data_IF_445334242047
#
_entry.id   IF_445334242047
#
_cell.length_a   1.000
_cell.length_b   1.000
_cell.length_c   1.000
_cell.angle_alpha   90.00
_cell.angle_beta   90.00
_cell.angle_gamma   90.00
#
_symmetry.space_group_name_H-M   'P 1'
#
loop_
_entity.id
_entity.type
_entity.pdbx_description
1 polymer ?
#
# COMPACT_ATOMS: atom_id res chain seq x y z
N UNK A 1 -20.51 5.65 25.03
CA UNK A 1 -19.02 5.60 25.13
C UNK A 1 -18.46 5.04 24.21
N UNK A 2 -18.16 6.04 22.98
CA UNK A 2 -17.58 5.50 21.41
C UNK A 2 -16.57 5.15 21.62
N UNK A 3 -15.72 3.90 21.43
CA UNK A 3 -14.42 3.32 21.02
C UNK A 3 -14.80 3.93 18.97
N UNK A 4 -13.72 4.64 19.03
CA UNK A 4 -13.36 4.83 17.68
C UNK A 4 -12.68 4.04 16.78
N UNK A 5 -13.21 3.33 15.75
CA UNK A 5 -12.62 2.31 14.76
C UNK A 5 -11.91 3.05 14.18
N UNK A 6 -10.64 2.87 13.68
CA UNK A 6 -9.85 3.75 12.66
C UNK A 6 -9.88 3.08 11.48
N UNK A 7 -9.97 3.68 10.49
CA UNK A 7 -9.71 2.71 9.77
C UNK A 7 -8.51 2.87 8.77
N UNK A 8 -8.12 1.26 8.08
CA UNK A 8 -6.85 1.14 7.58
C UNK A 8 -6.16 1.64 6.36
N UNK A 9 -6.75 3.19 5.71
CA UNK A 9 -6.31 4.13 5.01
C UNK A 9 -4.74 4.45 5.20
N UNK A 10 -4.11 4.15 5.76
CA UNK A 10 -2.99 4.31 6.79
C UNK A 10 -1.75 3.45 6.67
N UNK A 11 -2.24 2.00 5.80
CA UNK A 11 -1.30 0.99 5.46
C UNK A 11 -0.15 1.72 4.19
N UNK A 12 -0.62 2.78 3.26
CA UNK A 12 0.12 2.83 2.84
C UNK A 12 1.33 4.30 3.22
N UNK A 13 2.37 3.54 3.19
CA UNK A 13 3.98 4.33 3.71
C UNK A 13 3.88 5.02 5.23
N UNK A 14 4.87 4.19 6.28
CA UNK A 14 5.73 4.68 6.70
C UNK A 14 7.18 3.90 6.44
N UNK A 15 7.84 4.40 5.68
CA UNK A 15 9.17 4.25 5.85
C UNK A 15 10.07 4.71 6.95
N UNK A 16 10.26 3.86 7.72
CA UNK A 16 11.05 3.49 9.34
C UNK A 16 12.17 3.84 8.80
N UNK A 17 12.86 5.61 8.68
CA UNK A 17 14.02 5.55 8.56
C UNK A 17 14.54 5.34 10.22
N UNK A 18 15.54 4.20 9.59
CA UNK A 18 16.67 3.56 11.14
C UNK A 18 17.94 4.88 11.10
N UNK A 19 17.32 6.00 11.49
CA UNK A 19 18.59 7.12 11.61
C UNK A 19 19.54 6.60 12.44
N UNK A 20 20.81 5.80 12.11
CA UNK A 20 22.24 5.81 12.85
C UNK A 20 22.81 6.57 13.07
N UNK A 21 22.92 8.03 13.75
CA UNK A 21 23.96 8.79 13.62
C UNK A 21 25.27 8.26 13.81
N UNK A 22 25.92 8.59 12.41
CA UNK A 22 27.37 8.67 12.38
C UNK A 22 28.08 9.14 12.85
N UNK A 23 28.47 8.71 14.52
CA UNK A 23 29.69 9.32 15.13
C UNK A 23 31.14 8.19 14.85
N UNK A 24 31.84 8.98 13.74
CA UNK A 24 33.12 8.59 13.63
C UNK A 24 34.02 8.62 15.00
N UNK A 25 34.82 7.19 14.55
CA UNK A 25 36.12 6.67 15.42
C UNK A 25 36.94 5.98 14.91
N UNK A 26 37.86 6.71 13.65
CA UNK A 26 38.77 6.40 13.50
C UNK A 26 40.08 5.31 14.75
N UNK A 27 40.97 4.56 13.94
CA UNK A 27 42.18 4.31 14.97
C UNK A 27 42.44 2.50 14.60
N UNK A 28 43.24 2.41 12.98
CA UNK A 28 44.44 1.72 13.78
C UNK A 28 44.52 0.43 13.47
N UNK A 29 45.16 -0.07 12.02
CA UNK A 29 45.70 -1.29 11.81
C UNK A 29 46.34 -2.16 13.47
N UNK A 30 46.26 -3.25 13.39
CA UNK A 30 47.57 -4.38 13.10
C UNK A 30 47.18 -5.61 13.14
N UNK A 31 48.07 -6.13 12.11
CA UNK A 31 48.28 -8.02 11.30
C UNK A 31 48.87 -8.76 13.14
N UNK A 32 48.45 -10.05 13.15
CA UNK A 32 49.46 -10.73 13.43
C UNK A 32 48.68 -11.88 13.48
N UNK A 33 49.29 -13.25 13.66
CA UNK A 33 48.78 -14.38 12.82
C UNK A 33 48.98 -15.30 14.49
N UNK A 34 48.32 -16.14 14.62
CA UNK A 34 48.93 -17.72 15.31
C UNK A 34 47.49 -18.56 15.16
N UNK A 35 48.08 -20.14 14.57
CA UNK A 35 47.72 -21.17 14.79
C UNK A 35 47.85 -21.85 16.18
N UNK A 36 46.63 -22.24 16.46
CA UNK A 36 46.60 -23.47 17.85
C UNK A 36 45.68 -24.82 17.48
N UNK A 37 45.89 -25.87 17.24
CA UNK A 37 45.31 -26.71 17.48
C UNK A 37 44.22 -27.33 18.94
N UNK A 38 43.60 -27.72 18.80
CA UNK A 38 42.81 -28.02 20.54
C UNK A 38 41.20 -28.76 21.04
N UNK A 39 40.98 -30.03 19.99
CA UNK A 39 40.77 -31.23 20.61
C UNK A 39 39.38 -30.72 21.73
N UNK A 40 37.64 -30.80 21.00
CA UNK A 40 36.58 -31.61 21.94
C UNK A 40 36.57 -30.98 22.86
N UNK A 41 35.58 -30.42 23.27
CA UNK A 41 34.24 -30.44 24.62
C UNK A 41 33.22 -29.07 23.85
N UNK A 42 32.32 -30.06 23.63
CA UNK A 42 31.00 -29.25 22.52
C UNK A 42 30.26 -28.46 23.90
N UNK A 43 30.22 -28.19 25.14
CA UNK A 43 30.37 -27.83 26.21
C UNK A 43 30.73 -26.20 26.54
N UNK A 44 32.35 -26.04 25.98
CA UNK A 44 32.83 -24.52 26.52
C UNK A 44 32.57 -23.97 25.31
N UNK A 45 32.32 -24.33 24.41
CA UNK A 45 32.55 -23.21 22.87
C UNK A 45 31.01 -22.57 22.98
N UNK A 46 29.96 -23.16 23.40
CA UNK A 46 28.61 -22.26 23.54
C UNK A 46 28.62 -21.30 24.37
N UNK A 47 29.92 -21.54 25.20
CA UNK A 47 29.42 -20.82 27.00
C UNK A 47 30.43 -19.14 26.31
N UNK A 48 31.34 -19.75 25.58
CA UNK A 48 32.03 -18.39 25.17
C UNK A 48 31.75 -17.33 24.09
N UNK A 49 31.07 -18.42 23.08
CA UNK A 49 30.37 -17.65 21.89
C UNK A 49 28.84 -16.87 22.18
N UNK A 50 28.43 -17.69 23.27
CA UNK A 50 27.20 -16.89 24.31
C UNK A 50 27.55 -15.27 24.62
N UNK A 51 29.17 -15.75 25.35
CA UNK A 51 29.56 -14.29 25.82
C UNK A 51 30.04 -13.47 24.85
N UNK A 52 30.36 -13.58 23.68
CA UNK A 52 30.75 -12.90 22.56
C UNK A 52 29.12 -12.09 22.37
N UNK A 53 28.33 -13.19 22.00
CA UNK A 53 27.26 -12.75 21.00
C UNK A 53 26.37 -11.64 21.79
N UNK A 54 26.58 -11.72 23.34
CA UNK A 54 26.20 -10.43 24.00
C UNK A 54 26.68 -9.45 24.37
N UNK A 55 28.02 -9.43 23.63
CA UNK A 55 28.95 -8.07 23.54
C UNK A 55 29.38 -7.65 22.16
N UNK A 56 28.32 -8.19 21.43
CA UNK A 56 28.48 -7.62 19.88
C UNK A 56 26.95 -6.40 19.94
N UNK A 57 27.72 -5.42 19.10
CA UNK A 57 27.20 -4.01 19.20
C UNK A 57 25.64 -4.03 18.79
N UNK A 58 25.93 -5.50 17.58
CA UNK A 58 24.31 -5.17 16.57
C UNK A 58 23.36 -5.96 17.46
N UNK A 59 23.38 -7.09 18.66
CA UNK A 59 22.66 -7.38 19.54
C UNK A 59 22.63 -6.42 20.62
N UNK A 60 23.60 -5.44 21.09
CA UNK A 60 23.20 -4.15 22.00
C UNK A 60 22.52 -3.45 21.89
N UNK A 61 22.51 -3.08 20.82
CA UNK A 61 21.90 -1.51 20.20
C UNK A 61 20.49 -1.70 20.03
N UNK A 62 19.65 -2.46 20.26
CA UNK A 62 18.49 -2.79 20.03
C UNK A 62 17.72 -3.91 19.50
N UNK A 63 18.22 -5.11 19.26
CA UNK A 63 17.70 -6.78 19.12
C UNK A 63 16.82 -7.21 19.61
N UNK A 64 17.09 -6.74 21.35
CA UNK A 64 16.56 -7.59 22.60
C UNK A 64 15.63 -6.82 23.33
N UNK A 65 15.62 -5.16 22.87
CA UNK A 65 15.07 -4.20 24.47
C UNK A 65 13.46 -4.58 23.84
N UNK A 66 12.61 -5.16 24.43
CA UNK A 66 11.40 -5.33 25.05
C UNK A 66 10.97 -6.67 24.72
N UNK A 67 12.12 -7.65 24.46
CA UNK A 67 11.92 -8.97 24.99
C UNK A 67 11.85 -9.51 26.69
N UNK A 68 11.01 -10.56 26.78
CA UNK A 68 11.52 -11.06 28.41
C UNK A 68 12.51 -11.98 28.29
N UNK A 69 12.78 -12.53 29.52
CA UNK A 69 14.12 -12.84 30.17
C UNK A 69 14.30 -14.30 29.26
N UNK A 70 13.31 -14.97 28.98
CA UNK A 70 12.68 -15.75 28.63
C UNK A 70 13.15 -15.97 26.90
N UNK A 71 12.88 -15.19 26.09
CA UNK A 71 12.99 -15.11 24.98
C UNK A 71 13.77 -14.43 24.30
N UNK A 72 15.01 -13.97 25.56
CA UNK A 72 16.36 -13.20 25.05
C UNK A 72 16.95 -14.29 25.22
N UNK A 73 16.93 -15.37 26.04
CA UNK A 73 17.84 -16.59 26.15
C UNK A 73 17.31 -17.92 24.97
N UNK A 74 16.30 -17.72 24.60
CA UNK A 74 15.67 -18.39 23.48
C UNK A 74 17.00 -18.13 22.24
N UNK A 75 16.86 -16.92 21.91
CA UNK A 75 17.22 -15.69 20.64
C UNK A 75 19.02 -16.51 20.70
N UNK A 76 19.12 -16.32 21.91
CA UNK A 76 21.12 -16.32 22.30
C UNK A 76 21.24 -18.02 21.99
N UNK A 77 20.54 -18.77 22.39
CA UNK A 77 20.24 -20.14 22.11
C UNK A 77 20.32 -20.61 20.59
N UNK A 78 19.10 -19.89 19.76
CA UNK A 78 19.14 -20.13 18.58
C UNK A 78 20.32 -19.72 17.96
N UNK A 79 20.95 -18.67 18.12
CA UNK A 79 21.70 -17.75 16.92
C UNK A 79 22.92 -18.35 17.03
N UNK A 80 23.29 -18.62 18.49
CA UNK A 80 24.64 -19.69 18.97
C UNK A 80 24.48 -21.01 18.47
N UNK A 81 23.37 -21.89 17.93
CA UNK A 81 23.43 -23.04 17.35
C UNK A 81 23.48 -22.88 15.75
N UNK A 82 23.57 -21.29 15.27
CA UNK A 82 23.70 -21.37 13.79
C UNK A 82 25.11 -20.54 13.97
N UNK A 83 26.48 -20.88 12.90
CA UNK A 83 27.32 -20.90 13.29
C UNK A 83 27.66 -19.77 12.09
N UNK A 84 26.92 -19.56 11.05
CA UNK A 84 27.27 -18.37 10.39
C UNK A 84 26.45 -17.45 10.49
N UNK A 85 25.52 -17.53 11.25
CA UNK A 85 24.37 -16.24 11.57
C UNK A 85 25.02 -15.67 12.48
N UNK A 86 25.91 -16.60 13.60
CA UNK A 86 26.64 -16.00 15.08
C UNK A 86 27.91 -14.92 14.72
N UNK A 87 28.40 -15.71 13.99
CA UNK A 87 29.49 -15.31 13.55
C UNK A 87 29.70 -14.02 12.73
N UNK A 88 28.38 -14.03 12.08
CA UNK A 88 28.27 -12.81 10.89
C UNK A 88 27.85 -11.30 11.87
N UNK A 89 27.19 -12.00 13.15
CA UNK A 89 26.93 -11.01 14.04
C UNK A 89 27.70 -10.19 14.97
N UNK A 90 28.71 -11.90 15.37
CA UNK A 90 29.90 -10.81 16.23
C UNK A 90 30.59 -10.04 15.05
N UNK A 91 31.02 -10.19 14.10
CA UNK A 91 31.60 -9.47 12.65
C UNK A 91 30.56 -7.96 12.96
N UNK A 92 29.89 -7.93 13.32
CA UNK A 92 28.86 -6.86 12.97
C UNK A 92 28.01 -6.04 11.46
N UNK A 93 28.00 -7.36 11.00
CA UNK A 93 27.49 -7.92 9.82
C UNK A 93 25.91 -7.57 9.56
N UNK A 94 25.78 -6.44 8.70
CA UNK A 94 24.32 -5.59 8.50
C UNK A 94 23.67 -6.02 7.63
N UNK A 95 24.29 -7.00 6.70
CA UNK A 95 23.69 -7.38 4.99
C UNK A 95 22.49 -7.99 5.48
N UNK A 96 21.46 -7.63 4.19
CA UNK A 96 20.17 -8.40 4.45
C UNK A 96 19.88 -9.46 4.55
N UNK A 97 20.86 -10.37 3.90
CA UNK A 97 20.79 -12.21 4.66
C UNK A 97 20.71 -12.35 6.05
N UNK A 98 21.11 -11.71 6.81
CA UNK A 98 21.52 -11.67 8.56
C UNK A 98 20.73 -10.94 8.98
N UNK A 99 20.30 -10.13 8.45
CA UNK A 99 19.01 -9.25 9.27
C UNK A 99 17.83 -10.80 9.01
N UNK A 100 17.69 -11.00 7.95
CA UNK A 100 16.40 -12.28 7.30
C UNK A 100 16.70 -12.94 8.43
N UNK A 101 17.77 -13.81 9.09
CA UNK A 101 17.84 -14.40 9.27
C UNK A 101 17.79 -14.59 10.96
N UNK A 102 18.30 -13.15 11.21
CA UNK A 102 17.84 -12.65 12.81
C UNK A 102 16.25 -12.56 12.62
N UNK A 103 15.73 -11.92 11.84
CA UNK A 103 14.24 -12.09 11.99
C UNK A 103 13.36 -13.45 12.35
N UNK A 104 13.90 -14.22 11.17
CA UNK A 104 13.17 -15.42 11.34
C UNK A 104 13.66 -16.12 13.02
N UNK A 105 14.78 -15.81 13.17
CA UNK A 105 14.89 -16.30 14.96
C UNK A 105 14.45 -15.59 15.92
N UNK A 106 13.86 -13.99 15.61
CA UNK A 106 12.86 -13.61 16.33
C UNK A 106 11.32 -14.46 16.27
N UNK A 107 11.13 -14.33 14.98
CA UNK A 107 9.94 -14.80 14.79
C UNK A 107 9.41 -16.45 15.31
N UNK A 108 10.70 -17.10 15.44
CA UNK A 108 11.14 -18.70 16.31
C UNK A 108 10.41 -18.85 17.76
N UNK A 109 11.17 -17.56 18.60
CA UNK A 109 11.29 -17.45 19.73
C UNK A 109 10.36 -16.19 20.61
N UNK A 110 9.65 -15.20 19.65
CA UNK A 110 8.85 -13.73 20.06
C UNK A 110 8.32 -13.77 18.77
N UNK A 111 7.05 -14.69 18.11
CA UNK A 111 6.36 -14.16 17.49
C UNK A 111 5.52 -13.11 17.28
N UNK A 112 5.23 -12.77 18.77
CA UNK A 112 4.17 -11.52 18.68
C UNK A 112 5.07 -10.08 18.48
N UNK A 113 6.13 -10.37 19.20
CA UNK A 113 7.19 -8.66 18.84
C UNK A 113 7.96 -8.85 17.52
N UNK A 114 7.80 -9.71 16.81
CA UNK A 114 8.15 -10.04 15.45
C UNK A 114 7.24 -9.27 14.72
N UNK A 115 6.08 -9.82 14.69
CA UNK A 115 5.40 -9.47 14.21
C UNK A 115 4.85 -7.80 14.34
N UNK A 116 4.48 -7.31 15.82
CA UNK A 116 4.57 -6.39 15.63
C UNK A 116 5.70 -5.19 15.17
N UNK A 117 7.09 -5.51 15.06
CA UNK A 117 7.95 -4.61 14.36
C UNK A 117 7.76 -5.27 12.69
N UNK A 118 7.23 -5.83 12.47
CA UNK A 118 6.73 -6.05 10.89
C UNK A 118 5.22 -5.25 10.46
N UNK A 119 4.69 -5.28 11.36
CA UNK A 119 3.37 -4.46 11.25
C UNK A 119 3.64 -2.86 11.72
N UNK A 120 4.19 -2.63 11.90
CA UNK A 120 4.65 -1.28 12.53
C UNK A 120 4.28 -0.40 13.64
N UNK A 121 3.68 -1.65 14.14
CA UNK A 121 2.51 -1.86 15.74
C UNK A 121 1.18 -1.70 15.35
N UNK A 122 0.91 -1.17 14.34
CA UNK A 122 -0.26 -1.48 13.59
C UNK A 122 -1.18 -3.19 13.26
N UNK A 123 -0.68 -4.20 14.78
CA UNK A 123 -1.36 -5.66 14.59
C UNK A 123 -2.75 -5.69 14.51
N UNK A 124 -3.36 -5.64 13.37
CA UNK A 124 -4.66 -6.37 13.28
C UNK A 124 -5.01 -7.60 13.60
N UNK A 125 -4.01 -7.86 14.43
CA UNK A 125 -3.86 -9.58 14.40
C UNK A 125 -4.56 -9.83 16.38
N UNK A 126 -5.24 -9.27 16.93
CA UNK A 126 -6.23 -9.14 18.00
C UNK A 126 -7.03 -10.15 17.80
N UNK A 127 -7.57 -10.32 16.33
CA UNK A 127 -8.49 -11.07 16.27
C UNK A 127 -8.02 -12.54 15.40
N UNK A 128 -6.93 -12.66 15.37
CA UNK A 128 -6.23 -14.16 15.16
C UNK A 128 -6.45 -14.93 16.32
N UNK A 129 -7.36 -16.01 16.36
CA UNK A 129 -6.88 -17.09 16.84
C UNK A 129 -5.64 -17.93 17.34
N UNK A 130 -5.19 -18.44 18.27
CA UNK A 130 -4.07 -19.39 18.20
C UNK A 130 -3.03 -19.89 17.25
N UNK A 131 -4.23 -20.76 16.25
CA UNK A 131 -4.16 -21.56 15.41
C UNK A 131 -3.92 -20.74 14.20
N UNK A 132 -4.10 -19.64 13.80
CA UNK A 132 -4.12 -18.88 13.22
C UNK A 132 -2.81 -18.09 13.06
N UNK A 133 -2.79 -17.56 13.91
CA UNK A 133 -1.59 -17.22 14.28
C UNK A 133 -0.12 -17.73 14.13
N UNK A 134 -0.09 -19.07 14.84
CA UNK A 134 0.68 -20.27 14.45
C UNK A 134 0.67 -20.58 13.13
N UNK A 135 -0.31 -20.68 12.80
CA UNK A 135 -0.35 -20.93 11.62
C UNK A 135 0.68 -20.05 9.96
N UNK A 136 0.04 -18.73 10.27
CA UNK A 136 1.06 -17.52 9.77
C UNK A 136 2.07 -17.58 10.01
N UNK A 137 3.12 -17.88 11.47
CA UNK A 137 4.18 -17.81 11.81
C UNK A 137 5.03 -19.12 10.95
N UNK A 138 4.68 -20.01 11.04
CA UNK A 138 4.91 -21.44 10.74
C UNK A 138 5.28 -21.55 9.46
N UNK A 139 4.03 -20.66 7.94
CA UNK A 139 4.62 -20.29 6.94
C UNK A 139 5.86 -19.45 6.90
N UNK A 140 5.64 -18.68 7.35
CA UNK A 140 6.56 -16.97 7.63
C UNK A 140 8.04 -17.86 8.11
N UNK A 141 7.85 -18.80 8.77
CA UNK A 141 9.37 -19.48 8.96
C UNK A 141 9.84 -20.25 7.92
N UNK A 142 8.74 -20.77 7.46
CA UNK A 142 9.08 -22.20 6.34
C UNK A 142 9.54 -21.52 4.75
N UNK A 143 9.04 -20.53 4.83
CA UNK A 143 9.38 -19.29 3.24
C UNK A 143 10.08 -18.58 3.14
N UNK A 144 11.42 -18.63 3.04
CA UNK A 144 12.32 -17.12 3.00
C UNK A 144 11.61 -15.97 2.03
N UNK A 145 10.30 -16.03 0.99
CA UNK A 145 10.34 -15.42 0.38
C UNK A 145 8.82 -14.74 0.85
N UNK A 146 8.33 -15.26 1.60
CA UNK A 146 7.14 -14.75 2.35
C UNK A 146 7.80 -13.68 3.48
N UNK A 147 8.66 -14.37 4.26
CA UNK A 147 8.91 -13.94 5.32
C UNK A 147 9.87 -12.26 4.39
N UNK A 148 10.60 -12.77 3.49
CA UNK A 148 11.44 -11.27 2.76
C UNK A 148 10.28 -10.13 2.66
N UNK A 149 9.12 -10.84 1.57
CA UNK A 149 7.96 -9.89 1.35
C UNK A 149 7.46 -9.02 2.64
N UNK A 150 7.13 -10.13 3.78
CA UNK A 150 6.83 -8.95 5.15
C UNK A 150 7.67 -8.12 5.50
N UNK A 151 8.81 -8.31 5.50
CA UNK A 151 9.97 -7.41 6.10
C UNK A 151 10.29 -6.35 4.43
N UNK A 152 10.10 -6.49 3.27
CA UNK A 152 9.99 -5.52 2.39
C UNK A 152 8.96 -4.66 2.39
N UNK A 153 7.90 -5.12 2.80
CA UNK A 153 6.41 -4.49 3.23
C UNK A 153 6.13 -4.40 1.78
N UNK A 154 5.95 -5.37 0.68
CA UNK A 154 5.53 -5.40 -0.18
C UNK A 154 3.73 -6.24 0.05
N UNK A 155 3.93 -6.90 0.92
CA UNK A 155 2.42 -7.66 1.87
C UNK A 155 1.78 -8.85 0.87
N UNK A 156 2.00 -8.84 0.03
CA UNK A 156 1.50 -9.67 -1.48
C UNK A 156 1.47 -11.28 -1.13
N UNK A 157 2.92 -11.82 -0.71
CA UNK A 157 2.43 -12.82 -0.58
C UNK A 157 2.26 -13.59 1.08
N UNK A 158 2.74 -12.28 1.82
CA UNK A 158 1.75 -12.27 3.44
C UNK A 158 0.34 -12.16 3.15
N UNK A 159 -0.15 -11.32 2.16
CA UNK A 159 -1.70 -11.61 2.52
C UNK A 159 -1.88 -12.83 1.27
N UNK A 160 -1.74 -13.51 0.60
CA UNK A 160 -1.80 -15.06 0.49
C UNK A 160 -1.63 -15.87 1.67
N UNK A 161 -1.07 -15.94 2.47
CA UNK A 161 -0.82 -17.19 3.64
C UNK A 161 -2.03 -16.72 4.32
N UNK A 162 -2.17 -15.49 4.69
CA UNK A 162 -3.15 -15.11 5.81
C UNK A 162 -4.02 -15.58 5.26
N UNK A 163 -4.98 -15.49 3.93
CA UNK A 163 -5.79 -16.47 3.33
C UNK A 163 -5.56 -17.37 3.54
N UNK A 164 -4.53 -18.33 3.54
CA UNK A 164 -4.84 -19.94 3.31
C UNK A 164 -5.44 -19.93 5.63
N UNK A 165 -4.12 -19.06 6.38
CA UNK A 165 -4.19 -19.37 7.64
C UNK A 165 -5.82 -18.81 8.25
N UNK A 166 -6.26 -17.83 8.13
CA UNK A 166 -6.93 -16.89 8.15
C UNK A 166 -8.05 -16.80 7.67
N UNK A 167 -8.55 -17.61 6.76
CA UNK A 167 -9.73 -17.22 6.25
C UNK A 167 -11.39 -16.31 6.91
N UNK A 168 -11.87 -16.76 7.97
CA UNK A 168 -12.67 -16.78 8.83
C UNK A 168 -12.05 -14.55 9.31
N UNK A 169 -11.23 -14.32 9.76
CA UNK A 169 -10.45 -13.00 10.04
C UNK A 169 -10.52 -12.47 8.91
N UNK A 170 -9.91 -12.73 7.54
CA UNK A 170 -9.94 -11.92 6.56
C UNK A 170 -11.47 -11.61 5.94
N UNK A 171 -12.31 -12.63 6.05
CA UNK A 171 -13.79 -12.40 5.73
C UNK A 171 -14.44 -11.00 6.90
N UNK A 172 -14.05 -11.36 8.14
CA UNK A 172 -14.39 -10.10 8.95
C UNK A 172 -13.59 -9.03 8.52
N UNK A 173 -12.54 -8.91 8.27
CA UNK A 173 -11.74 -7.39 7.92
C UNK A 173 -12.41 -6.90 6.82
N UNK A 174 -12.49 -8.13 5.64
CA UNK A 174 -13.72 -7.45 3.69
C UNK A 174 -14.64 -6.75 4.34
N UNK A 175 -15.68 -7.55 5.46
CA UNK A 175 -16.79 -7.54 5.68
C UNK A 175 -16.69 -6.44 5.98
N UNK A 176 -15.94 -5.56 7.24
CA UNK A 176 -15.93 -4.46 8.08
C UNK A 176 -15.69 -2.96 6.78
N UNK A 177 -14.45 -3.26 5.82
CA UNK A 177 -14.09 -2.47 4.92
C UNK A 177 -14.68 -2.03 4.13
N UNK A 178 -15.71 -3.23 3.41
CA UNK A 178 -16.61 -2.76 2.40
C UNK A 178 -18.11 -2.36 3.21
N UNK A 179 -18.07 -2.51 4.52
CA UNK A 179 -19.05 -2.45 5.18
C UNK A 179 -20.68 -3.18 4.88
N UNK A 180 -19.92 -4.66 4.66
CA UNK A 180 -21.13 -5.78 4.05
C UNK A 180 -20.77 -6.67 5.62
N UNK A 181 -22.16 -8.06 4.88
CA UNK A 181 -22.24 -8.84 6.49
C UNK A 181 -20.95 -9.83 5.86
N UNK A 182 -20.60 -10.31 7.17
CA UNK A 182 -19.40 -11.84 6.93
C UNK A 182 -19.91 -12.65 6.27
N UNK A 183 -21.15 -12.87 5.69
CA UNK A 183 -21.61 -13.54 4.70
C UNK A 183 -21.47 -13.19 3.19
N UNK A 184 -21.92 -12.16 3.05
CA UNK A 184 -21.34 -11.37 1.94
C UNK A 184 -20.17 -11.56 1.33
N UNK A 185 -19.01 -10.79 2.32
CA UNK A 185 -17.92 -11.40 2.47
C UNK A 185 -16.81 -12.55 1.99
N UNK A 186 -17.56 -13.56 2.66
CA UNK A 186 -17.19 -14.87 2.52
C UNK A 186 -17.78 -15.35 1.03
N UNK A 187 -19.05 -15.03 0.50
CA UNK A 187 -19.77 -15.37 -1.49
C UNK A 187 -18.39 -14.85 -1.79
N UNK A 188 -17.95 -13.77 -1.66
CA UNK A 188 -17.02 -12.65 -2.38
C UNK A 188 -16.25 -13.79 -2.81
N UNK A 189 -15.18 -14.24 -1.46
CA UNK A 189 -13.80 -14.55 -1.50
C UNK A 189 -14.06 -15.72 -2.18
N UNK A 190 -15.26 -16.61 -2.14
CA UNK A 190 -15.37 -18.39 -2.49
C UNK A 190 -15.91 -18.53 -3.46
N UNK A 191 -16.86 -17.43 -4.64
CA UNK A 191 -17.11 -17.38 -5.18
C UNK A 191 -16.06 -17.81 -6.93
N UNK A 192 -16.88 -18.50 -7.91
CA UNK A 192 -15.66 -18.94 -8.91
C UNK A 192 -15.33 -17.51 -9.81
N UNK A 193 -15.76 -16.40 -9.78
CA UNK A 193 -14.90 -15.17 -10.95
C UNK A 193 -15.15 -14.24 -9.68
N UNK A 194 -15.07 -14.98 -8.16
CA UNK A 194 -14.85 -13.89 -6.60
C UNK A 194 -13.21 -12.65 -7.24
N UNK A 195 -13.31 -11.63 -6.23
CA UNK A 195 -12.93 -10.66 -6.31
C UNK A 195 -11.35 -10.51 -6.19
N UNK A 196 -11.40 -12.01 -5.33
CA UNK A 196 -9.85 -11.97 -5.61
C UNK A 196 -9.39 -12.82 -6.79
N UNK A 197 -10.04 -13.61 -7.82
CA UNK A 197 -9.65 -14.00 -9.02
C UNK A 197 -9.39 -12.59 -9.78
N UNK A 198 -10.79 -11.63 -9.95
CA UNK A 198 -10.85 -10.57 -10.82
C UNK A 198 -9.52 -9.60 -10.47
N UNK A 199 -9.35 -9.57 -8.96
CA UNK A 199 -8.14 -8.63 -8.90
C UNK A 199 -6.80 -9.44 -9.40
N UNK A 200 -6.06 -10.56 -9.24
CA UNK A 200 -5.61 -11.26 -9.30
C UNK A 200 -4.95 -11.26 -11.28
N UNK A 201 -6.55 -11.52 -11.92
CA UNK A 201 -6.56 -11.26 -13.67
C UNK A 201 -6.24 -10.28 -13.90
N UNK A 202 -5.69 -9.16 -13.41
CA UNK A 202 -5.26 -7.96 -14.28
C UNK A 202 -6.34 -6.95 -14.42
N UNK A 203 -5.68 -5.53 -15.22
CA UNK A 203 -6.93 -4.53 -15.74
C UNK A 203 -6.56 -5.33 -16.85
N UNK A 204 -7.77 -5.14 -17.57
CA UNK A 204 -8.70 -5.53 -18.78
C UNK A 204 -7.93 -4.53 -19.77
N UNK A 205 -7.14 -5.02 -20.97
CA UNK A 205 -6.51 -5.18 -21.75
C UNK A 205 -6.89 -4.49 -23.33
N UNK A 206 -8.71 -5.44 -23.24
CA UNK A 206 -9.25 -4.74 -24.79
C UNK A 206 -10.51 -4.53 -24.70
N UNK A 207 -11.52 -4.25 -24.83
CA UNK A 207 -12.86 -3.83 -24.87
C UNK A 207 -13.38 -5.25 -24.59
N UNK A 208 -13.11 -6.48 -25.07
CA UNK A 208 -13.92 -7.93 -25.09
C UNK A 208 -13.55 -8.43 -23.57
N UNK A 209 -12.34 -7.79 -23.06
CA UNK A 209 -12.44 -8.64 -21.65
C UNK A 209 -12.29 -7.36 -20.83
N UNK A 210 -12.79 -6.22 -21.02
CA UNK A 210 -13.78 -5.13 -19.99
C UNK A 210 -15.13 -5.77 -19.85
N UNK A 211 -15.73 -6.00 -21.15
CA UNK A 211 -16.98 -6.34 -20.84
C UNK A 211 -17.09 -7.52 -20.08
N UNK A 212 -16.28 -8.17 -20.33
CA UNK A 212 -16.04 -10.07 -19.06
C UNK A 212 -15.99 -9.80 -17.75
N UNK A 213 -15.01 -8.68 -17.70
CA UNK A 213 -14.76 -8.21 -15.93
C UNK A 213 -16.26 -7.65 -15.66
N UNK A 214 -17.00 -6.66 -16.30
CA UNK A 214 -18.37 -5.77 -15.39
C UNK A 214 -18.90 -7.49 -15.82
N UNK A 215 -19.49 -8.21 -16.59
CA UNK A 215 -20.39 -8.99 -16.76
C UNK A 215 -19.71 -9.95 -15.49
N UNK A 216 -18.57 -10.12 -14.80
CA UNK A 216 -18.32 -10.90 -13.52
C UNK A 216 -18.41 -10.35 -12.30
N UNK A 217 -18.70 -9.20 -12.81
CA UNK A 217 -18.77 -7.98 -11.60
C UNK A 217 -20.36 -8.10 -11.09
N UNK A 218 -21.09 -8.17 -12.03
CA UNK A 218 -22.50 -8.16 -11.80
C UNK A 218 -23.19 -9.26 -11.33
N UNK A 219 -22.63 -10.37 -12.17
CA UNK A 219 -23.01 -11.61 -11.71
C UNK A 219 -22.39 -11.78 -10.27
N UNK A 220 -21.56 -12.10 -9.59
CA UNK A 220 -20.95 -11.80 -8.36
C UNK A 220 -21.94 -10.85 -7.78
N UNK A 221 -21.94 -9.76 -7.66
CA UNK A 221 -22.57 -8.89 -7.12
C UNK A 221 -23.98 -9.85 -6.83
N UNK A 222 -24.88 -10.08 -7.77
CA UNK A 222 -25.92 -10.82 -7.67
C UNK A 222 -25.91 -12.22 -7.37
N UNK A 223 -25.29 -13.02 -7.18
CA UNK A 223 -24.70 -14.26 -6.31
C UNK A 223 -24.87 -13.55 -4.86
N UNK A 224 -23.83 -13.19 -4.58
CA UNK A 224 -23.41 -12.31 -3.12
C UNK A 224 -24.08 -11.90 -2.46
N UNK A 225 -25.56 -10.74 -2.96
CA UNK A 225 -26.41 -9.85 -2.12
C UNK A 225 -25.77 -8.53 -2.22
N UNK A 226 -24.59 -7.94 -3.32
CA UNK A 226 -23.88 -6.97 -3.04
C UNK A 226 -24.39 -5.95 -3.91
N UNK A 227 -25.70 -6.04 -4.00
CA UNK A 227 -26.11 -5.07 -5.48
C UNK A 227 -25.95 -3.88 -4.73
N UNK A 228 -26.91 -3.40 -3.58
CA UNK A 228 -26.69 -2.49 -2.74
C UNK A 228 -25.28 -1.55 -2.39
N UNK A 229 -24.39 -2.37 -2.23
CA UNK A 229 -22.84 -2.12 -2.19
C UNK A 229 -22.44 -1.66 -3.34
N UNK A 230 -22.53 -2.16 -4.60
CA UNK A 230 -21.87 -1.54 -5.92
C UNK A 230 -23.10 -0.88 -6.27
N UNK A 231 -24.04 -0.10 -5.75
CA UNK A 231 -25.14 0.39 -6.16
C UNK A 231 -26.04 0.13 -8.00
N UNK A 232 -25.78 -1.20 -7.71
CA UNK A 232 -26.35 -1.86 -8.71
C UNK A 232 -27.95 -1.88 -8.33
N UNK A 233 -28.80 -2.46 -7.16
CA UNK A 233 -29.83 -2.23 -6.97
C UNK A 233 -30.72 -1.13 -7.79
N UNK A 234 -30.31 -0.40 -7.83
CA UNK A 234 -30.84 0.32 -8.59
C UNK A 234 -30.93 0.54 -10.56
N UNK A 235 -30.18 -0.13 -10.82
CA UNK A 235 -30.03 -1.11 -12.32
C UNK A 235 -30.66 -1.86 -12.23
N UNK A 236 -30.95 -2.77 -11.41
CA UNK A 236 -32.11 -4.01 -11.65
C UNK A 236 -33.03 -3.48 -11.97
N UNK A 237 -33.56 -2.97 -11.90
CA UNK A 237 -34.93 -2.25 -11.71
C UNK A 237 -35.40 -1.25 -12.71
N UNK A 238 -34.30 -0.57 -13.60
CA UNK A 238 -34.37 0.41 -14.28
C UNK A 238 -33.97 -0.30 -15.41
N UNK A 239 -32.99 -1.64 -15.81
CA UNK A 239 -32.81 -2.65 -16.70
C UNK A 239 -33.77 -2.93 -17.40
N UNK A 240 -35.18 -2.85 -17.19
CA UNK A 240 -36.41 -3.36 -18.04
C UNK A 240 -37.63 -1.92 -18.19
N UNK A 241 -36.77 -0.95 -18.26
CA UNK A 241 -37.72 0.37 -18.12
C UNK A 241 -36.87 1.79 -18.57
N UNK A 242 -35.47 2.02 -18.54
CA UNK A 242 -34.65 3.13 -19.14
C UNK A 242 -33.62 2.37 -20.41
N UNK A 243 -33.81 3.20 -21.53
CA UNK A 243 -32.65 3.18 -22.35
C UNK A 243 -31.37 4.32 -22.32
N UNK A 244 -31.77 4.68 -20.94
CA UNK A 244 -30.92 5.95 -20.79
C UNK A 244 -29.42 5.58 -19.92
N UNK A 245 -28.77 4.82 -20.40
CA UNK A 245 -27.47 4.92 -20.21
C UNK A 245 -27.29 5.99 -21.20
N UNK A 246 -27.09 7.18 -20.77
CA UNK A 246 -26.66 8.37 -20.98
C UNK A 246 -25.78 8.53 -22.63
N UNK A 247 -26.02 7.41 -23.50
CA UNK A 247 -24.77 7.72 -24.68
C UNK A 247 -25.10 8.88 -25.40
N UNK A 248 -24.51 10.04 -25.01
CA UNK A 248 -24.81 10.94 -25.82
C UNK A 248 -25.06 11.20 -27.32
N UNK A 249 -25.85 11.14 -27.89
CA UNK A 249 -26.20 10.83 -28.67
C UNK A 249 -24.86 11.86 -29.84
N UNK A 250 -24.96 11.15 -31.43
CA UNK A 250 -23.98 11.82 -32.16
C UNK A 250 -23.94 12.89 -32.59
N UNK A 251 -25.21 13.39 -32.46
CA UNK A 251 -25.36 14.86 -32.99
C UNK A 251 -25.19 16.00 -31.93
N UNK A 252 -25.07 15.31 -30.58
CA UNK A 252 -24.67 16.10 -29.40
C UNK A 252 -23.13 16.25 -29.28
N UNK A 253 -22.47 14.80 -29.51
CA UNK A 253 -20.73 14.72 -29.72
C UNK A 253 -20.75 15.90 -31.12
N UNK A 254 -21.25 15.64 -32.00
CA UNK A 254 -20.65 16.48 -33.20
C UNK A 254 -21.11 18.04 -32.79
N UNK A 255 -22.44 18.36 -31.81
CA UNK A 255 -21.97 20.03 -31.37
C UNK A 255 -21.00 20.35 -30.59
N UNK A 256 -20.66 19.33 -30.17
CA UNK A 256 -19.77 19.55 -28.91
C UNK A 256 -17.71 19.73 -29.72
N UNK A 257 -18.18 18.75 -30.72
CA UNK A 257 -16.78 18.87 -31.75
C UNK A 257 -16.71 20.05 -32.61
N UNK A 258 -17.88 20.58 -32.97
CA UNK A 258 -17.88 21.71 -33.73
C UNK A 258 -17.62 23.23 -32.61
N UNK A 259 -18.13 23.15 -31.68
CA UNK A 259 -17.57 23.99 -30.34
C UNK A 259 -16.51 24.67 -29.97
N UNK A 260 -15.79 23.24 -29.89
CA UNK A 260 -14.41 23.28 -29.13
C UNK A 260 -13.73 23.61 -30.53
N UNK A 261 -13.87 22.86 -32.25
CA UNK A 261 -13.02 23.52 -32.96
C UNK A 261 -13.15 24.93 -33.43
N UNK A 262 -14.53 25.45 -32.94
CA UNK A 262 -14.23 27.23 -32.60
C UNK A 262 -13.77 27.61 -31.62
N UNK A 263 -12.94 27.45 -30.55
CA UNK A 263 -12.37 27.64 -29.82
C UNK A 263 -13.16 27.41 -28.51
N UNK A 264 -14.35 27.50 -28.36
CA UNK A 264 -14.90 27.19 -27.22
C UNK A 264 -14.30 25.72 -26.05
N UNK A 265 -13.59 26.34 -25.11
CA UNK A 265 -12.11 25.15 -24.23
C UNK A 265 -13.49 24.74 -23.39
N UNK A 266 -14.42 24.93 -22.82
CA UNK A 266 -15.69 24.50 -22.29
C UNK A 266 -16.04 23.19 -23.09
N UNK A 267 -16.67 23.65 -23.90
CA UNK A 267 -16.79 22.74 -25.50
C UNK A 267 -15.84 21.57 -25.35
N UNK A 268 -14.37 21.55 -25.44
CA UNK A 268 -13.48 20.71 -25.62
C UNK A 268 -13.56 19.76 -24.41
N UNK A 269 -13.45 20.35 -23.35
CA UNK A 269 -13.65 20.00 -21.76
C UNK A 269 -15.19 18.56 -21.83
N UNK A 270 -15.84 19.51 -22.21
CA UNK A 270 -17.13 18.37 -22.27
C UNK A 270 -16.93 17.59 -23.15
N UNK A 271 -16.63 17.45 -24.15
CA UNK A 271 -16.31 16.44 -25.36
C UNK A 271 -15.37 15.87 -24.79
N UNK A 272 -14.64 16.12 -24.28
CA UNK A 272 -13.01 15.00 -23.72
C UNK A 272 -13.86 13.54 -22.53
N UNK A 273 -14.99 14.51 -22.16
CA UNK A 273 -15.62 13.56 -20.75
C UNK A 273 -16.89 12.49 -21.54
N UNK A 274 -17.35 13.23 -22.26
CA UNK A 274 -18.39 12.55 -23.38
C UNK A 274 -17.93 11.81 -24.69
N UNK A 275 -16.61 11.90 -24.69
CA UNK A 275 -16.15 10.99 -26.25
C UNK A 275 -16.55 9.65 -25.80
N UNK A 276 -16.72 8.70 -26.53
CA UNK A 276 -16.08 7.10 -26.36
C UNK A 276 -14.69 7.00 -26.58
N UNK A 277 -14.32 6.43 -25.27
CA UNK A 277 -12.71 6.28 -25.06
C UNK A 277 -12.07 5.36 -26.47
N UNK A 278 -11.02 6.16 -26.73
CA UNK A 278 -10.02 6.04 -27.81
C UNK A 278 -10.38 6.47 -29.45
N UNK A 279 -11.30 7.39 -29.16
CA UNK A 279 -12.18 7.54 -30.30
C UNK A 279 -11.18 8.91 -30.75
N UNK A 280 -11.84 9.62 -32.08
CA UNK A 280 -11.09 10.64 -32.18
C UNK A 280 -11.36 12.04 -31.69
N UNK A 281 -12.86 11.85 -31.56
CA UNK A 281 -13.47 13.25 -30.54
C UNK A 281 -13.04 13.62 -29.30
N UNK A 282 -11.82 12.23 -28.68
CA UNK A 282 -11.46 12.24 -27.18
C UNK A 282 -9.96 12.91 -27.76
N UNK A 283 -9.45 12.33 -28.66
CA UNK A 283 -7.99 12.44 -29.14
C UNK A 283 -8.00 14.08 -29.59
N UNK A 284 -9.13 14.54 -30.04
CA UNK A 284 -8.97 15.84 -30.50
C UNK A 284 -9.48 17.06 -29.30
N UNK A 285 -10.52 16.39 -28.19
CA UNK A 285 -10.83 17.23 -27.02
C UNK A 285 -9.03 16.87 -26.13
N UNK A 286 -8.94 16.53 -25.85
CA UNK A 286 -7.62 16.09 -24.96
C UNK A 286 -6.09 17.02 -25.32
N UNK A 287 -6.58 17.96 -26.60
CA UNK A 287 -5.52 18.48 -26.91
C UNK A 287 -5.70 20.01 -27.16
N UNK A 288 -7.24 20.06 -26.80
CA UNK A 288 -7.65 21.03 -26.59
C UNK A 288 -8.19 21.63 -28.11
N UNK A 289 -8.27 21.10 -28.88
CA UNK A 289 -9.35 21.09 -30.57
C UNK A 289 -7.21 21.14 -31.12
N UNK A 290 -6.61 20.42 -30.57
CA UNK A 290 -5.00 20.65 -31.80
C UNK A 290 -4.43 21.59 -30.95
N UNK A 291 -4.66 22.41 -30.03
CA UNK A 291 -4.15 23.99 -29.77
C UNK A 291 -3.09 23.57 -28.98
N UNK A 292 -3.06 22.97 -28.59
CA UNK A 292 -1.76 22.18 -27.27
C UNK A 292 -0.63 20.79 -28.13
N UNK A 293 0.38 20.66 -28.40
CA UNK A 293 0.96 19.35 -28.30
C UNK A 293 1.10 18.59 -27.30
N UNK A 294 0.34 19.08 -25.79
CA UNK A 294 0.28 18.89 -24.70
C UNK A 294 -0.89 18.19 -24.47
N UNK A 295 -1.41 16.47 -23.65
CA UNK A 295 -2.62 16.44 -23.79
C UNK A 295 -3.10 17.01 -22.10
N UNK A 296 -3.98 17.45 -22.33
CA UNK A 296 -4.96 18.53 -21.21
C UNK A 296 -6.18 17.41 -20.58
N UNK A 297 -6.25 16.22 -20.81
CA UNK A 297 -7.09 15.66 -20.09
C UNK A 297 -8.98 15.64 -19.47
N UNK A 298 -9.08 16.95 -20.45
CA UNK A 298 -10.71 17.58 -20.09
C UNK A 298 -10.18 19.20 -18.96
N UNK A 299 -9.00 19.16 -19.14
CA UNK A 299 -8.95 20.85 -18.74
C UNK A 299 -8.55 22.02 -19.49
N UNK A 300 -9.07 22.13 -20.43
CA UNK A 300 -8.85 22.91 -21.76
C UNK A 300 -9.36 24.35 -21.64
N UNK A 301 -10.51 24.67 -20.87
CA UNK A 301 -10.80 25.96 -20.26
C UNK A 301 -10.15 26.83 -19.38
N UNK A 302 -9.14 25.45 -18.56
CA UNK A 302 -8.15 26.34 -17.59
C UNK A 302 -6.66 26.68 -18.25
N UNK A 303 -6.41 26.08 -19.19
CA UNK A 303 -4.93 25.43 -19.65
C UNK A 303 -3.89 26.51 -19.89
N UNK A 304 -4.68 28.41 -19.21
CA UNK A 304 -3.70 29.58 -19.46
C UNK A 304 -4.17 30.46 -18.56
N UNK A 305 -4.93 29.59 -16.95
CA UNK A 305 -5.14 30.23 -15.97
C UNK A 305 -3.13 29.98 -15.35
N UNK A 306 -3.56 31.19 -14.22
CA UNK A 306 -2.42 31.83 -13.51
C UNK A 306 -2.88 31.33 -12.53
N UNK A 307 -2.67 29.97 -11.66
CA UNK A 307 -3.52 29.58 -10.87
C UNK A 307 -2.75 30.07 -9.42
N UNK A 308 -1.62 30.20 -9.33
CA UNK A 308 -0.65 30.80 -8.82
C UNK A 308 -1.30 32.21 -8.55
N UNK A 309 -1.04 33.07 -9.57
CA UNK A 309 -1.45 34.60 -9.43
C UNK A 309 -3.29 34.77 -8.99
N UNK A 310 -4.07 33.62 -9.32
CA UNK A 310 -5.13 34.02 -9.17
C UNK A 310 -5.65 33.46 -7.56
N UNK A 311 -5.37 32.47 -6.97
CA UNK A 311 -4.73 32.16 -5.60
C UNK A 311 -4.12 33.39 -4.80
N UNK A 312 -3.21 33.80 -4.99
CA UNK A 312 -2.54 35.03 -4.73
C UNK A 312 -3.60 36.06 -4.73
N UNK A 313 -4.56 35.80 -5.73
CA UNK A 313 -5.37 36.80 -5.54
C UNK A 313 -6.80 36.85 -4.56
N UNK A 314 -7.04 35.55 -4.17
CA UNK A 314 -8.34 34.85 -3.13
C UNK A 314 -9.28 34.20 -4.02
N UNK A 315 -8.99 33.86 -5.35
CA UNK A 315 -9.90 32.73 -5.87
C UNK A 315 -9.13 31.38 -5.21
N UNK A 316 -10.27 30.81 -4.03
CA UNK A 316 -10.17 29.73 -3.69
C UNK A 316 -10.46 28.54 -4.37
N UNK A 317 -11.23 28.76 -5.41
CA UNK A 317 -11.14 27.29 -6.22
C UNK A 317 -9.82 27.29 -7.41
N UNK A 318 -9.18 28.39 -7.82
CA UNK A 318 -7.63 28.18 -8.02
C UNK A 318 -6.68 28.00 -7.14
N UNK A 319 -6.92 27.96 -5.86
CA UNK A 319 -5.76 27.40 -5.07
C UNK A 319 -6.26 25.85 -4.80
N UNK A 320 -7.45 25.27 -5.12
CA UNK A 320 -7.61 24.14 -5.19
C UNK A 320 -7.35 23.64 -6.58
N UNK A 321 -7.15 24.55 -7.74
CA UNK A 321 -6.75 23.86 -8.62
C UNK A 321 -5.08 23.57 -8.51
N UNK A 322 -4.34 24.43 -8.20
CA UNK A 322 -2.88 24.93 -7.91
C UNK A 322 -2.86 23.38 -7.34
N UNK A 323 -3.39 22.98 -6.31
CA UNK A 323 -3.05 22.11 -5.57
C UNK A 323 -3.37 20.74 -6.25
N UNK A 324 -3.75 20.72 -7.15
CA UNK A 324 -4.20 19.27 -7.72
C UNK A 324 -3.52 19.11 -8.71
N UNK A 325 -3.00 20.26 -9.60
CA UNK A 325 -2.38 20.08 -10.96
C UNK A 325 -1.02 20.37 -10.76
N UNK A 326 -0.28 20.83 -9.25
CA UNK A 326 0.96 20.97 -9.53
C UNK A 326 1.69 19.85 -9.41
N UNK A 327 3.05 19.61 -9.49
CA UNK A 327 4.14 18.86 -8.97
C UNK A 327 3.96 18.27 -7.67
N UNK A 328 3.98 17.08 -7.29
CA UNK A 328 3.79 16.98 -5.29
C UNK A 328 5.51 17.65 -4.71
N UNK A 329 5.47 17.99 -3.83
CA UNK A 329 6.55 18.40 -3.11
C UNK A 329 6.76 19.68 -3.98
N UNK A 330 6.15 20.34 -4.44
CA UNK A 330 6.55 21.69 -5.18
C UNK A 330 5.92 23.08 -4.37
N UNK A 331 6.66 24.19 -4.33
CA UNK A 331 6.28 25.28 -3.73
C UNK A 331 4.55 25.52 -4.03
N UNK A 332 4.32 25.45 -5.15
CA UNK A 332 3.07 26.12 -5.60
C UNK A 332 1.37 24.95 -4.94
N UNK A 333 2.45 23.16 -5.35
CA UNK A 333 1.23 22.56 -4.57
C UNK A 333 1.31 22.86 -2.64
N UNK A 334 2.24 23.33 -2.38
CA UNK A 334 2.52 24.05 -0.70
C UNK A 334 1.55 25.34 -0.31
N UNK A 335 1.51 26.08 -1.84
CA UNK A 335 0.72 26.92 -1.64
C UNK A 335 -0.73 27.36 -1.74
N UNK A 336 -0.85 26.33 -2.62
CA UNK A 336 -2.62 25.62 -2.80
C UNK A 336 -2.74 25.05 -1.69
N UNK A 337 -2.40 24.18 -0.80
CA UNK A 337 -2.81 23.47 -0.26
C UNK A 337 -2.86 24.04 1.81
N UNK A 338 -2.41 25.20 1.26
CA UNK A 338 -2.21 25.99 2.26
C UNK A 338 -3.50 27.71 2.02
N UNK A 339 -4.39 27.62 1.09
CA UNK A 339 -5.01 28.60 0.75
C UNK A 339 -4.77 29.74 0.38
N UNK A 340 -3.29 29.84 -0.28
CA UNK A 340 -2.77 30.61 -0.87
C UNK A 340 -2.11 31.30 0.84
N UNK A 341 -1.59 30.62 1.68
CA UNK A 341 -0.99 31.11 3.19
C UNK A 341 -2.04 31.42 4.29
N UNK A 342 -3.19 31.18 3.71
CA UNK A 342 -4.25 31.54 4.94
C UNK A 342 -5.07 30.53 5.98
N UNK A 343 -4.80 28.92 5.27
CA UNK A 343 -4.97 27.79 6.50
C UNK A 343 -3.19 27.33 6.77
N UNK A 344 -3.21 26.24 7.65
CA UNK A 344 -2.42 25.41 8.40
C UNK A 344 -1.95 24.28 6.88
N UNK A 345 -2.92 23.93 6.19
CA UNK A 345 -2.89 23.11 5.13
C UNK A 345 -3.50 21.41 5.81
N UNK A 346 -4.16 21.78 6.91
CA UNK A 346 -4.72 20.73 6.80
C UNK A 346 -5.86 20.39 6.17
N UNK A 347 -6.74 21.20 5.14
CA UNK A 347 -7.66 21.08 4.34
C UNK A 347 -7.30 20.71 3.33
N UNK A 348 -6.11 20.05 3.17
CA UNK A 348 -5.14 19.48 1.94
C UNK A 348 -5.99 20.27 0.56
N UNK A 349 -6.05 21.06 0.21
CA UNK A 349 -6.53 21.90 -0.92
C UNK A 349 -7.49 21.79 -1.45
N UNK A 350 -8.50 21.77 -0.54
CA UNK A 350 -9.90 22.01 -0.15
C UNK A 350 -10.34 23.59 0.23
N UNK A 351 -9.88 24.43 -0.60
CA UNK A 351 -9.97 25.84 0.00
C UNK A 351 -11.13 26.12 -0.53
N UNK A 352 -11.92 26.23 -1.40
CA UNK A 352 -13.15 26.63 -2.06
C UNK A 352 -14.58 25.87 -0.87
N UNK A 353 -14.22 24.77 -0.35
CA UNK A 353 -14.93 23.98 0.57
C UNK A 353 -14.57 23.44 1.78
N UNK A 354 -13.94 24.63 2.84
CA UNK A 354 -13.65 24.18 4.26
C UNK A 354 -14.36 23.59 5.25
N UNK A 355 -14.78 22.82 5.15
CA UNK A 355 -15.63 21.91 6.06
C UNK A 355 -14.50 21.60 7.54
#
# INVERSE_FOLDING_TARGET
>A
MSSRVTPWSKVGGVVAAVSLALTACGGSSSEDIAETSGRGDSAGVSSDRIADLRSSATLAEGAFQGLSTENQVCMLNAISEDDDLGDALIAGDESPPVQLALMRVLLGCDSEAAINLISGGDSGLDDFSEKEFTCLVDSMIADDEVLADAVSGSGALVAQVLLECAPEAAVADLAAELGITSEQASCLMTSENGIVELLISGEPSSEEEAMEFLEAIVEISAECGLEDVFGLSDISSELEASDDIAVIDQETLDEQYSLCEEGDMQACDDLYFNAPFGSEEEAFAKTCGNTSETEFGGNCANMNSDYRSDCEAGDMEACDQLFFLSDVGSDDEDFGRTCGGTADGTTAGLCSDPD
#
